data_IF_039817544287
#
_entry.id   IF_039817544287
#
_cell.length_a   1.000
_cell.length_b   1.000
_cell.length_c   1.000
_cell.angle_alpha   90.00
_cell.angle_beta   90.00
_cell.angle_gamma   90.00
#
_symmetry.space_group_name_H-M   'P 1'
#
loop_
_entity.id
_entity.type
_entity.pdbx_description
1 polymer ?
#
# COMPACT_ATOMS: atom_id res chain seq x y z
N UNK A 1 -15.46 -6.59 0.58
CA UNK A 1 -16.31 -5.96 0.76
C UNK A 1 -15.97 -4.81 -0.29
N UNK A 2 -16.97 -4.55 -1.09
CA UNK A 2 -16.67 -3.74 -2.36
C UNK A 2 -16.82 -2.13 -2.28
N UNK A 3 -17.65 -1.56 -0.97
CA UNK A 3 -18.47 -0.51 -0.65
C UNK A 3 -17.38 0.14 0.36
N UNK A 4 -16.46 -0.58 0.69
CA UNK A 4 -15.54 0.00 1.82
C UNK A 4 -13.84 0.25 1.56
N UNK A 5 -13.34 1.32 1.79
CA UNK A 5 -11.51 1.20 1.23
C UNK A 5 -11.04 0.08 2.24
N UNK A 6 -9.53 -0.51 2.03
CA UNK A 6 -8.82 -1.06 2.26
C UNK A 6 -7.16 -0.25 2.45
N UNK A 7 -6.80 0.36 3.93
CA UNK A 7 -6.14 1.17 4.19
C UNK A 7 -4.70 0.78 4.84
N UNK A 8 -4.01 0.89 3.60
CA UNK A 8 -2.35 0.64 4.70
C UNK A 8 -1.65 1.43 5.30
N UNK A 9 -1.67 1.85 6.46
CA UNK A 9 -0.98 2.71 7.16
C UNK A 9 0.18 2.46 7.19
N UNK A 10 1.37 3.14 6.65
CA UNK A 10 2.62 3.12 6.56
C UNK A 10 3.34 3.45 7.29
N UNK A 11 4.77 2.64 7.72
CA UNK A 11 5.43 3.19 8.10
C UNK A 11 6.86 3.55 7.81
N UNK A 12 7.99 4.35 8.32
CA UNK A 12 9.16 5.04 7.75
C UNK A 12 10.11 3.34 7.45
N UNK A 13 10.10 3.20 5.96
CA UNK A 13 10.67 2.09 5.55
C UNK A 13 9.95 0.99 5.27
N UNK A 14 8.43 1.12 5.42
CA UNK A 14 7.54 -0.22 4.91
C UNK A 14 6.88 0.30 3.44
N UNK A 15 6.72 -0.79 2.41
CA UNK A 15 5.99 -0.48 1.86
C UNK A 15 4.94 -1.10 0.98
N UNK A 16 4.08 -1.75 1.73
CA UNK A 16 3.02 -2.64 1.76
C UNK A 16 2.73 -3.23 -0.10
N UNK A 17 3.05 -2.74 -0.85
CA UNK A 17 2.57 -2.68 -2.30
C UNK A 17 2.87 -3.41 -2.80
N UNK A 18 4.06 -4.33 -2.46
CA UNK A 18 4.34 -5.61 -2.66
C UNK A 18 3.20 -6.63 -2.43
N UNK A 19 2.86 -6.61 -0.78
CA UNK A 19 1.96 -7.39 -0.72
C UNK A 19 0.58 -7.17 -1.66
N UNK A 20 -0.21 -6.29 -1.93
CA UNK A 20 -0.98 -5.99 -2.62
C UNK A 20 -0.79 -7.16 -4.16
N UNK A 21 0.61 -6.62 -4.74
CA UNK A 21 0.53 -6.95 -5.92
C UNK A 21 0.95 -8.77 -5.62
N UNK A 22 0.91 -9.02 -4.95
CA UNK A 22 1.50 -10.88 -4.64
C UNK A 22 -0.36 -11.10 -4.45
N UNK A 23 -1.35 -10.40 -3.50
CA UNK A 23 -2.53 -11.26 -3.44
C UNK A 23 -2.99 -10.59 -4.64
N UNK A 24 -3.40 -9.80 -5.21
CA UNK A 24 -3.54 -9.37 -6.45
C UNK A 24 -3.12 -10.45 -7.50
N UNK A 25 -2.29 -10.63 -7.50
CA UNK A 25 -1.71 -11.97 -8.52
C UNK A 25 -2.20 -13.47 -8.37
N UNK A 26 -2.25 -13.86 -7.24
CA UNK A 26 -3.37 -14.79 -6.55
C UNK A 26 -4.69 -14.95 -6.68
N UNK A 27 -5.18 -13.42 -6.86
CA UNK A 27 -6.80 -13.64 -7.37
C UNK A 27 -6.47 -13.33 -8.52
N UNK A 28 -6.02 -13.35 -9.64
CA UNK A 28 -5.88 -13.43 -10.90
C UNK A 28 -6.25 -12.02 -11.58
N UNK A 29 -5.61 -10.72 -10.93
CA UNK A 29 -5.27 -9.72 -10.99
C UNK A 29 -4.16 -9.02 -11.44
N UNK A 30 -3.87 -8.61 -12.21
CA UNK A 30 -2.42 -8.40 -12.92
C UNK A 30 -2.21 -6.35 -12.73
N UNK A 31 -0.81 -6.30 -12.60
CA UNK A 31 -1.13 -4.42 -12.54
C UNK A 31 -0.95 -3.93 -14.36
N UNK A 32 -1.57 -3.15 -14.46
CA UNK A 32 -1.75 -2.47 -15.71
C UNK A 32 -2.66 -3.07 -16.41
N UNK A 33 -3.68 -4.23 -15.97
CA UNK A 33 -4.94 -4.53 -16.86
C UNK A 33 -5.59 -4.30 -15.69
N UNK A 34 -6.11 -5.09 -15.07
CA UNK A 34 -7.19 -5.11 -13.74
C UNK A 34 -6.68 -4.85 -12.42
N UNK A 35 -5.57 -4.37 -12.37
CA UNK A 35 -4.87 -4.07 -11.18
C UNK A 35 -4.45 -2.45 -11.60
N UNK A 36 -4.64 -0.92 -10.73
CA UNK A 36 -4.44 -0.13 -11.15
C UNK A 36 -3.69 0.44 -10.11
N UNK A 37 -2.38 0.88 -9.91
CA UNK A 37 -2.23 1.56 -9.49
C UNK A 37 -1.47 3.47 -9.79
N UNK A 38 -1.97 3.96 -9.05
CA UNK A 38 -1.21 5.19 -8.81
C UNK A 38 -0.89 6.48 -7.65
N UNK A 39 0.27 6.22 -7.73
CA UNK A 39 0.95 7.84 -6.52
C UNK A 39 0.33 8.78 -6.50
N UNK A 40 -0.19 9.46 -5.70
CA UNK A 40 -1.07 10.33 -5.34
C UNK A 40 0.37 11.71 -5.21
N UNK A 41 0.38 12.92 -5.96
CA UNK A 41 1.21 13.88 -5.82
C UNK A 41 0.54 14.82 -6.45
N UNK A 42 1.59 15.95 -7.15
CA UNK A 42 0.68 16.95 -7.17
C UNK A 42 0.08 16.66 -8.99
N UNK A 43 -1.31 17.08 -9.19
CA UNK A 43 -1.82 16.91 -10.10
C UNK A 43 -2.35 15.42 -10.78
N UNK A 44 -2.09 14.37 -9.60
CA UNK A 44 -2.64 12.97 -10.25
C UNK A 44 -3.80 12.38 -9.58
N UNK A 45 -4.53 14.08 -9.38
CA UNK A 45 -5.94 13.39 -8.45
C UNK A 45 -7.57 13.15 -9.76
N UNK A 46 -7.22 13.80 -10.58
CA UNK A 46 -8.09 13.45 -12.02
C UNK A 46 -8.23 12.19 -12.23
N UNK A 47 -6.46 11.58 -12.35
CA UNK A 47 -6.37 10.28 -12.72
C UNK A 47 -7.00 8.98 -11.86
N UNK A 48 -6.62 9.85 -10.42
CA UNK A 48 -7.00 8.75 -9.41
C UNK A 48 -9.18 8.41 -9.10
N UNK A 49 -9.25 9.91 -9.99
CA UNK A 49 -10.94 9.67 -9.77
C UNK A 49 -11.30 9.16 -11.00
N UNK A 50 -10.80 8.97 -12.39
CA UNK A 50 -10.91 8.29 -13.65
C UNK A 50 -10.84 6.79 -12.92
N UNK A 51 -9.22 6.56 -12.85
CA UNK A 51 -9.34 4.87 -12.59
C UNK A 51 -10.48 4.23 -11.33
N UNK A 52 -10.47 5.06 -10.61
CA UNK A 52 -11.71 4.44 -9.47
C UNK A 52 -12.94 4.37 -10.19
N UNK A 53 -13.52 5.40 -10.96
CA UNK A 53 -14.70 5.34 -12.03
C UNK A 53 -14.81 4.31 -13.21
N UNK A 54 -13.70 4.00 -13.11
CA UNK A 54 -13.81 2.54 -14.73
C UNK A 54 -13.61 1.64 -13.77
N UNK A 55 -13.03 1.20 -12.35
CA UNK A 55 -12.99 0.37 -11.80
C UNK A 55 -14.01 -0.54 -11.41
N UNK A 56 -15.08 0.82 -11.04
CA UNK A 56 -16.35 0.69 -10.11
C UNK A 56 -17.54 0.12 -11.23
N UNK A 57 -17.30 -0.16 -12.12
CA UNK A 57 -18.04 -0.73 -13.61
C UNK A 57 -17.36 -2.21 -13.89
N UNK A 58 -16.04 -1.74 -14.20
CA UNK A 58 -14.98 -3.34 -14.81
C UNK A 58 -14.46 -3.80 -13.75
N UNK A 59 -14.98 -3.99 -12.21
CA UNK A 59 -14.36 -4.66 -11.30
C UNK A 59 -13.01 -5.06 -11.43
N UNK A 60 -12.13 -3.61 -11.53
CA UNK A 60 -11.03 -3.66 -11.28
C UNK A 60 -10.49 -2.92 -10.06
N UNK A 61 -9.12 -4.09 -9.25
CA UNK A 61 -8.92 -3.02 -8.33
C UNK A 61 -7.91 -1.92 -8.37
N UNK A 62 -8.31 -0.63 -7.51
CA UNK A 62 -7.34 0.13 -7.63
C UNK A 62 -6.72 0.54 -6.23
N UNK A 63 -5.65 0.77 -6.41
CA UNK A 63 -4.39 1.50 -5.40
C UNK A 63 -4.23 2.87 -5.75
N UNK A 64 -4.69 3.65 -4.87
CA UNK A 64 -3.96 4.76 -4.40
C UNK A 64 -3.25 5.08 -3.54
N UNK A 65 -1.89 5.06 -4.37
CA UNK A 65 -0.38 4.94 -3.29
C UNK A 65 -0.38 6.58 -2.66
N UNK A 66 0.02 6.83 -1.58
CA UNK A 66 0.57 8.00 -0.60
C UNK A 66 0.03 9.18 -0.80
N UNK A 67 -0.95 9.05 -0.17
CA UNK A 67 -2.46 9.83 -0.43
C UNK A 67 -1.98 10.98 0.61
N UNK A 68 -1.51 10.78 1.98
CA UNK A 68 -1.06 12.04 2.82
C UNK A 68 0.05 13.02 2.02
N UNK A 69 0.34 12.83 0.83
CA UNK A 69 1.07 13.72 -0.28
C UNK A 69 0.12 15.03 -0.83
N UNK A 70 -0.42 13.95 -1.04
CA UNK A 70 -1.99 14.73 -1.51
C UNK A 70 -3.27 15.62 -0.85
N UNK A 71 -2.53 16.27 -0.08
CA UNK A 71 -3.25 16.74 1.07
C UNK A 71 -4.60 17.60 0.69
N UNK A 72 -4.37 18.12 -0.27
CA UNK A 72 -5.56 19.20 -1.10
C UNK A 72 -6.90 18.72 -1.63
N UNK A 73 -6.20 17.09 -2.16
CA UNK A 73 -7.19 16.17 -2.87
C UNK A 73 -8.04 15.45 -1.93
N UNK A 74 -7.32 15.42 -0.49
CA UNK A 74 -8.01 14.35 0.63
C UNK A 74 -9.61 14.62 0.76
N UNK A 75 -10.42 15.90 0.89
CA UNK A 75 -11.59 16.39 0.73
C UNK A 75 -12.30 15.32 -0.67
N UNK A 76 -11.56 15.20 -1.80
CA UNK A 76 -12.76 14.24 -2.48
C UNK A 76 -12.65 12.98 -2.81
N UNK A 77 -11.20 12.36 -2.03
CA UNK A 77 -10.82 11.22 -1.63
C UNK A 77 -12.47 10.88 -0.65
N UNK A 78 -12.77 11.94 0.21
CA UNK A 78 -13.91 11.50 1.04
C UNK A 78 -14.84 11.19 0.41
N UNK A 79 -15.58 11.86 -0.12
CA UNK A 79 -16.79 12.04 -1.51
C UNK A 79 -16.64 10.88 -2.33
N UNK A 80 -15.61 10.23 -2.29
CA UNK A 80 -15.43 9.24 -3.32
C UNK A 80 -15.64 8.20 -2.84
N UNK A 81 -15.16 7.77 -1.92
CA UNK A 81 -15.68 7.00 -0.71
C UNK A 81 -17.06 6.81 0.23
N UNK A 82 -17.75 7.96 0.63
CA UNK A 82 -19.24 8.12 0.21
C UNK A 82 -19.61 7.83 -0.58
N UNK A 83 -19.90 8.38 -2.04
CA UNK A 83 -20.71 7.31 -3.12
C UNK A 83 -20.42 5.84 -2.99
N UNK A 84 -19.24 5.59 -3.01
CA UNK A 84 -19.24 3.89 -3.05
C UNK A 84 -19.52 3.43 -1.86
N UNK A 85 -20.10 4.03 -1.03
CA UNK A 85 -20.98 3.58 -0.19
C UNK A 85 -22.41 2.93 -0.11
N UNK A 86 -22.87 4.64 -0.86
CA UNK A 86 -24.31 4.96 -1.58
C UNK A 86 -24.65 4.20 -2.76
N UNK A 87 -23.86 3.84 -3.61
CA UNK A 87 -23.81 3.46 -4.92
C UNK A 87 -24.00 2.18 -4.71
N UNK A 88 -25.66 1.08 -4.94
CA UNK A 88 -25.59 -0.14 -5.07
C UNK A 88 -25.21 -0.18 -6.41
N UNK A 89 -24.64 -0.23 -7.38
CA UNK A 89 -24.30 -0.34 -8.81
C UNK A 89 -22.59 -0.90 -8.47
N UNK A 90 -21.91 -1.03 -7.49
CA UNK A 90 -20.60 -1.49 -7.55
C UNK A 90 -20.39 -2.97 -7.95
N UNK A 91 -19.49 -3.15 -8.52
CA UNK A 91 -18.78 -4.14 -8.79
C UNK A 91 -18.70 -5.08 -8.07
N UNK A 92 -19.06 -5.81 -7.62
CA UNK A 92 -18.79 -7.14 -6.19
C UNK A 92 -17.55 -7.42 -6.46
N UNK A 93 -16.43 -7.25 -7.28
CA UNK A 93 -15.12 -7.34 -7.71
C UNK A 93 -14.09 -6.14 -7.33
N UNK A 94 -14.85 -5.11 -7.53
CA UNK A 94 -14.15 -4.07 -7.61
C UNK A 94 -13.55 -3.71 -5.46
N UNK A 95 -12.32 -3.63 -5.83
CA UNK A 95 -11.16 -2.71 -4.07
C UNK A 95 -11.07 -1.81 -4.40
N UNK A 96 -11.29 -1.05 -3.55
CA UNK A 96 -10.27 0.23 -3.34
C UNK A 96 -9.22 -0.22 -2.25
N UNK A 97 -8.26 0.35 -2.69
CA UNK A 97 -6.87 0.03 -1.68
C UNK A 97 -6.48 1.74 -1.98
N UNK A 98 -5.62 1.89 -0.62
CA UNK A 98 -4.98 3.12 -0.44
C UNK A 98 -3.73 2.87 0.39
N UNK A 99 -2.49 3.74 0.25
CA UNK A 99 -1.33 3.67 0.98
C UNK A 99 -1.31 4.99 2.03
N UNK A 100 -0.99 5.13 3.10
CA UNK A 100 -0.77 6.33 3.46
C UNK A 100 0.04 6.19 4.93
N UNK A 101 1.05 7.32 5.35
CA UNK A 101 1.67 7.67 6.40
C UNK A 101 0.60 8.45 7.16
N UNK A 102 0.93 8.14 8.72
CA UNK A 102 -0.28 9.11 9.42
C UNK A 102 -0.75 10.34 9.24
N UNK A 103 -1.73 10.99 9.19
CA UNK A 103 -1.27 12.43 9.34
C UNK A 103 -2.99 12.97 9.93
N UNK A 104 -2.86 14.20 10.33
CA UNK A 104 -3.60 14.93 10.82
C UNK A 104 -4.83 15.47 9.75
N UNK A 105 -4.09 15.40 8.39
CA UNK A 105 -5.20 15.88 7.51
C UNK A 105 -6.07 15.05 6.62
N UNK A 106 -5.66 13.75 7.18
CA UNK A 106 -6.48 12.62 6.19
C UNK A 106 -8.48 12.93 6.90
N UNK A 107 -8.93 12.37 5.73
CA UNK A 107 -10.46 12.09 6.27
C UNK A 107 -10.75 11.15 7.28
N UNK A 108 -11.06 11.88 8.59
CA UNK A 108 -11.39 10.81 9.57
C UNK A 108 -12.64 9.69 9.15
N UNK A 109 -14.00 10.08 8.03
CA UNK A 109 -14.42 9.50 7.40
C UNK A 109 -14.29 8.60 6.57
N UNK A 110 -12.95 8.79 5.92
CA UNK A 110 -12.60 7.43 5.45
C UNK A 110 -12.00 6.47 6.55
N UNK A 111 -11.27 7.00 7.22
CA UNK A 111 -10.49 6.66 8.86
C UNK A 111 -12.02 5.31 9.05
N UNK A 112 -12.74 5.98 9.57
CA UNK A 112 -13.58 5.48 10.67
C UNK A 112 -14.28 3.89 9.38
N UNK A 113 -14.67 3.98 7.79
CA UNK A 113 -15.18 3.34 7.30
C UNK A 113 -14.97 2.34 6.69
N UNK A 114 -13.40 2.43 6.62
CA UNK A 114 -12.46 1.61 6.02
C UNK A 114 -11.81 0.15 6.56
N UNK A 115 -10.93 -1.01 6.16
CA UNK A 115 -10.20 -1.91 6.86
C UNK A 115 -9.00 -1.22 7.15
N UNK A 116 -8.45 -1.25 8.37
CA UNK A 116 -7.06 -0.69 8.61
C UNK A 116 -6.08 -1.97 8.44
N UNK A 117 -5.04 -1.66 7.77
CA UNK A 117 -3.81 -2.67 8.00
C UNK A 117 -2.29 -1.91 8.40
N UNK A 118 -2.11 -2.29 9.70
CA UNK A 118 -1.02 -1.83 10.09
C UNK A 118 -0.06 -2.70 10.16
N UNK A 119 1.50 -3.05 9.37
CA UNK A 119 2.16 -3.47 9.60
C UNK A 119 3.43 -3.16 10.61
N UNK A 120 2.88 -4.05 10.98
CA UNK A 120 4.10 -3.45 13.29
C UNK A 120 5.32 -4.40 12.76
N UNK A 121 6.75 -3.96 13.06
CA UNK A 121 7.61 -3.92 12.50
C UNK A 121 7.79 -5.28 13.32
N UNK A 122 8.78 -6.30 12.98
CA UNK A 122 8.57 -7.80 13.58
C UNK A 122 9.34 -7.50 15.21
N UNK A 123 8.30 -7.66 16.08
CA UNK A 123 8.69 -7.38 17.40
C UNK A 123 9.92 -8.26 17.83
N UNK A 124 11.21 -7.78 18.30
CA UNK A 124 12.21 -8.78 18.83
C UNK A 124 13.60 -8.64 18.06
N UNK A 125 15.06 -8.61 18.37
CA UNK A 125 16.30 -8.44 18.07
C UNK A 125 16.36 -8.97 16.77
N UNK A 126 15.78 -10.52 17.11
CA UNK A 126 16.52 -11.72 16.45
C UNK A 126 15.42 -11.55 15.44
N UNK A 127 14.14 -10.77 15.04
CA UNK A 127 13.93 -10.98 14.52
C UNK A 127 13.76 -9.89 12.93
N UNK A 128 14.12 -8.68 13.97
CA UNK A 128 15.01 -7.73 12.31
C UNK A 128 16.40 -8.00 12.19
N UNK A 129 17.44 -8.57 12.68
CA UNK A 129 18.61 -9.32 12.37
C UNK A 129 18.37 -10.13 11.34
N UNK A 130 17.22 -10.96 11.35
CA UNK A 130 17.25 -12.03 10.55
C UNK A 130 16.81 -11.85 8.94
N UNK A 131 15.62 -10.64 9.61
CA UNK A 131 15.87 -9.70 7.89
C UNK A 131 16.52 -9.38 7.76
N UNK A 132 17.69 -8.41 8.18
CA UNK A 132 19.18 -8.04 7.53
C UNK A 132 19.63 -9.05 7.17
N UNK A 133 19.60 -10.37 7.35
CA UNK A 133 20.05 -11.16 7.31
C UNK A 133 19.51 -11.49 5.36
N UNK A 134 18.12 -11.81 5.51
CA UNK A 134 17.58 -12.15 3.74
C UNK A 134 17.71 -11.24 3.31
N UNK A 135 17.78 -9.36 3.34
CA UNK A 135 17.95 -8.55 2.52
C UNK A 135 19.50 -8.81 2.10
N UNK A 136 20.45 -9.15 2.98
CA UNK A 136 22.06 -8.93 2.81
C UNK A 136 22.31 -9.84 1.48
N UNK A 137 22.65 -9.72 -0.01
CA UNK A 137 23.71 -9.91 -0.72
C UNK A 137 24.49 -10.85 -0.45
N UNK A 138 24.22 -12.62 -0.59
CA UNK A 138 25.63 -13.68 0.33
C UNK A 138 26.37 -13.54 -0.65
N UNK A 139 26.34 -12.95 -1.95
CA UNK A 139 27.96 -12.65 -2.51
C UNK A 139 28.67 -11.37 -2.17
N UNK A 140 28.39 -10.73 -1.05
CA UNK A 140 28.60 -9.36 -1.40
C UNK A 140 29.28 -9.88 0.23
N UNK A 141 28.41 -10.75 0.96
CA UNK A 141 28.99 -11.05 2.59
C UNK A 141 29.77 -11.81 2.64
N UNK A 142 30.01 -12.56 1.94
CA UNK A 142 30.99 -13.99 1.51
C UNK A 142 32.36 -13.31 0.53
N UNK A 143 32.00 -11.92 0.06
CA UNK A 143 33.31 -11.61 -0.95
C UNK A 143 33.92 -10.71 0.14
N UNK A 144 34.23 -10.23 1.43
CA UNK A 144 35.46 -10.11 2.23
C UNK A 144 36.56 -11.28 2.56
N UNK A 145 37.71 -10.55 2.27
CA UNK A 145 38.87 -11.14 2.39
C UNK A 145 39.13 -11.82 3.63
N UNK A 146 38.67 -10.85 4.85
CA UNK A 146 38.28 -11.12 6.41
C UNK A 146 36.82 -11.47 6.48
N UNK A 147 36.48 -12.80 6.86
CA UNK A 147 35.15 -12.76 6.90
C UNK A 147 35.20 -12.85 8.62
N UNK A 148 35.47 -13.56 9.06
CA UNK A 148 36.13 -13.49 10.63
C UNK A 148 35.64 -11.88 11.35
N UNK A 149 36.40 -11.04 11.21
CA UNK A 149 36.34 -9.50 11.87
C UNK A 149 35.09 -9.06 11.09
N UNK A 150 35.05 -9.12 9.93
CA UNK A 150 33.74 -8.50 9.28
C UNK A 150 32.32 -8.88 9.62
N UNK A 151 32.00 -10.14 9.89
CA UNK A 151 30.64 -10.80 10.01
C UNK A 151 30.87 -10.17 11.77
N UNK A 152 31.62 -10.53 12.24
CA UNK A 152 31.43 -10.02 13.74
C UNK A 152 31.71 -8.01 13.74
N UNK A 153 31.58 -7.28 12.56
CA UNK A 153 31.19 -5.96 12.55
C UNK A 153 29.85 -6.16 12.30
N UNK A 154 29.40 -6.79 11.39
CA UNK A 154 28.15 -6.11 11.38
C UNK A 154 27.00 -6.71 11.90
N UNK A 155 27.38 -7.65 13.07
CA UNK A 155 26.87 -8.35 14.06
C UNK A 155 26.77 -8.63 15.40
N UNK A 156 27.99 -7.64 15.60
CA UNK A 156 28.68 -8.00 16.77
C UNK A 156 28.20 -6.64 17.77
#
# INVERSE_FOLDING_TARGET
DAHGPIIFVLTSGSDPTQYLLHLAKQQGYRPGENLKLVSLGQGQGPIAEKLVSEGLVAGHWVCLQNCHLAVSWLPRLDRLVENLREDDAVNENFRLWLTTMPTPKFPVPVLQSSLKLTQEPPKGLKANVNRSYVDMNVTEFESCTKPGPFKKLIFG
#
